data_IF_645862160227
#
_entry.id   IF_645862160227
#
_cell.length_a   1.000
_cell.length_b   1.000
_cell.length_c   1.000
_cell.angle_alpha   90.00
_cell.angle_beta   90.00
_cell.angle_gamma   90.00
#
_symmetry.space_group_name_H-M   'P 1'
#
loop_
_entity.id
_entity.type
_entity.pdbx_description
1 polymer ?
#
# COMPACT_ATOMS: atom_id res chain seq x y z
N UNK A 1 32.52 26.91 8.21
CA UNK A 1 31.07 27.49 8.16
C UNK A 1 30.18 26.67 9.09
N UNK A 2 30.41 26.30 9.98
CA UNK A 2 29.64 25.06 11.11
C UNK A 2 28.83 25.45 12.08
N UNK A 3 29.51 26.75 12.53
CA UNK A 3 28.50 27.72 13.45
C UNK A 3 27.65 28.81 13.03
N UNK A 4 27.34 28.67 11.69
CA UNK A 4 25.86 29.53 11.56
C UNK A 4 24.90 28.78 11.56
N UNK A 5 25.06 27.64 11.51
CA UNK A 5 23.70 26.66 10.95
C UNK A 5 22.85 26.88 13.03
N UNK A 6 24.22 26.74 13.62
CA UNK A 6 23.71 26.60 15.09
C UNK A 6 23.46 27.40 15.50
N UNK A 7 23.55 29.03 14.98
CA UNK A 7 23.43 30.26 15.51
C UNK A 7 21.63 30.08 15.23
N UNK A 8 21.68 29.59 13.92
CA UNK A 8 19.90 30.08 12.94
C UNK A 8 19.35 29.16 13.70
N UNK A 9 19.83 27.78 14.38
CA UNK A 9 18.85 27.16 15.04
C UNK A 9 18.31 27.35 15.89
N UNK A 10 19.54 27.57 16.77
CA UNK A 10 19.05 28.53 18.54
C UNK A 10 18.27 30.03 18.10
N UNK A 11 18.72 30.56 17.18
CA UNK A 11 17.48 31.39 17.13
C UNK A 11 16.44 31.31 16.46
N UNK A 12 16.10 30.16 15.78
CA UNK A 12 14.85 29.64 15.40
C UNK A 12 13.91 29.09 16.67
N UNK A 13 14.57 28.35 17.97
CA UNK A 13 14.22 27.30 18.39
C UNK A 13 13.81 28.49 20.11
N UNK A 14 15.04 29.50 19.78
CA UNK A 14 14.17 30.74 20.42
C UNK A 14 12.80 31.59 20.48
N UNK A 15 12.72 31.29 18.61
CA UNK A 15 11.77 32.11 18.62
C UNK A 15 10.58 31.63 18.60
N UNK A 16 10.19 30.25 18.11
CA UNK A 16 9.31 29.24 18.44
C UNK A 16 8.92 28.85 20.16
N UNK A 17 9.68 28.99 20.74
CA UNK A 17 9.66 29.23 22.25
C UNK A 17 8.79 30.33 22.81
N UNK A 18 9.31 31.65 22.14
CA UNK A 18 8.51 32.82 22.15
C UNK A 18 7.10 32.59 21.63
N UNK A 19 6.94 31.89 20.86
CA UNK A 19 5.60 32.10 20.15
C UNK A 19 5.23 30.86 20.75
N UNK A 20 5.10 29.79 21.31
CA UNK A 20 5.37 29.11 21.86
C UNK A 20 4.39 29.30 24.10
N UNK A 21 5.25 30.45 24.32
CA UNK A 21 4.86 31.23 25.70
C UNK A 21 3.99 32.23 25.50
N UNK A 22 3.93 32.79 23.80
CA UNK A 22 2.52 34.15 23.33
C UNK A 22 1.36 33.11 23.79
N UNK A 23 1.17 32.04 23.71
CA UNK A 23 -0.26 31.64 24.25
C UNK A 23 -1.43 32.55 25.44
N UNK A 24 -0.48 32.81 25.49
CA UNK A 24 -1.41 34.39 26.94
C UNK A 24 -1.74 35.34 26.18
N UNK A 25 -1.72 35.44 24.76
CA UNK A 25 -2.59 36.23 23.47
C UNK A 25 -3.59 35.57 22.64
N UNK A 26 -3.81 34.66 23.77
CA UNK A 26 -5.36 33.84 23.23
C UNK A 26 -6.79 34.69 22.89
N UNK A 27 -6.42 35.95 23.67
CA UNK A 27 -7.69 36.84 23.00
C UNK A 27 -7.64 37.21 21.36
N UNK A 28 -6.62 37.40 20.95
CA UNK A 28 -5.93 38.20 19.83
C UNK A 28 -5.61 36.86 18.50
N UNK A 29 -5.39 36.02 18.88
CA UNK A 29 -4.97 34.98 17.65
C UNK A 29 -5.92 34.25 17.63
N UNK A 30 -6.56 34.16 16.42
CA UNK A 30 -7.55 32.43 16.42
C UNK A 30 -6.78 31.40 16.10
N UNK A 31 -7.20 30.60 16.43
CA UNK A 31 -6.38 29.24 15.71
C UNK A 31 -5.83 29.01 14.53
N UNK A 32 -6.87 29.74 13.35
CA UNK A 32 -6.46 30.15 12.29
C UNK A 32 -5.59 31.13 11.82
N UNK A 33 -5.42 31.90 12.63
CA UNK A 33 -4.04 32.89 12.56
C UNK A 33 -2.67 32.17 12.69
N UNK A 34 -2.82 31.60 13.65
CA UNK A 34 -1.69 31.04 14.39
C UNK A 34 -0.61 30.11 13.56
N UNK A 35 -2.00 28.89 12.59
CA UNK A 35 -1.43 28.26 11.68
C UNK A 35 -0.97 29.07 10.37
N UNK A 36 -1.61 30.45 10.16
CA UNK A 36 -1.10 30.91 8.80
C UNK A 36 0.03 31.45 9.56
N UNK A 37 0.34 31.51 10.57
CA UNK A 37 2.00 32.10 11.27
C UNK A 37 3.12 31.37 10.87
N UNK A 38 2.40 29.87 11.33
CA UNK A 38 3.73 28.80 11.42
C UNK A 38 3.61 28.48 10.01
N UNK A 39 2.59 28.24 8.71
CA UNK A 39 3.08 27.90 7.77
C UNK A 39 4.11 28.81 7.04
N UNK A 40 3.63 30.83 7.24
CA UNK A 40 4.50 31.45 6.81
C UNK A 40 5.97 31.46 7.41
N UNK A 41 6.04 30.99 8.62
CA UNK A 41 7.52 30.76 9.13
C UNK A 41 8.38 29.63 8.45
N UNK A 42 7.73 28.72 7.74
CA UNK A 42 8.23 27.43 7.52
C UNK A 42 8.31 27.54 6.26
N UNK A 43 7.17 28.90 5.06
CA UNK A 43 7.60 28.56 3.73
C UNK A 43 9.07 29.36 3.65
N UNK A 44 9.12 30.59 4.69
CA UNK A 44 9.95 31.32 5.27
C UNK A 44 11.76 30.66 5.11
N UNK A 45 11.44 29.92 5.85
CA UNK A 45 12.77 28.43 5.66
C UNK A 45 13.14 28.19 4.58
N UNK A 46 11.78 27.35 3.74
CA UNK A 46 12.13 26.86 2.86
C UNK A 46 12.69 27.75 1.72
N UNK A 47 12.11 28.82 1.63
CA UNK A 47 12.68 29.70 0.41
C UNK A 47 13.94 30.30 0.73
N UNK A 48 14.38 30.40 2.12
CA UNK A 48 15.91 30.74 2.38
C UNK A 48 16.54 29.34 2.08
N UNK A 49 16.57 28.59 2.73
CA UNK A 49 17.26 27.05 2.28
C UNK A 49 17.07 26.81 0.58
N UNK A 50 15.96 27.30 -0.34
CA UNK A 50 15.91 27.45 -1.50
C UNK A 50 17.36 28.35 -1.72
N UNK A 51 17.12 29.24 -1.81
CA UNK A 51 17.81 30.58 -1.71
C UNK A 51 19.80 29.91 -2.17
N UNK A 52 19.95 29.44 -0.78
CA UNK A 52 21.51 29.21 -0.15
C UNK A 52 21.72 28.47 -1.59
N UNK A 53 21.08 27.08 -1.96
CA UNK A 53 21.16 26.62 -3.10
C UNK A 53 21.70 26.87 -4.52
N UNK A 54 21.55 28.26 -5.12
CA UNK A 54 21.73 28.57 -6.04
C UNK A 54 23.27 28.56 -6.62
N UNK A 55 24.05 28.24 -5.69
CA UNK A 55 25.54 27.27 -5.93
C UNK A 55 25.53 26.26 -6.58
N UNK A 56 25.10 26.40 -7.41
CA UNK A 56 25.42 25.35 -9.11
C UNK A 56 24.55 23.89 -9.21
N UNK A 57 23.37 23.44 -8.31
CA UNK A 57 22.81 22.34 -7.95
C UNK A 57 21.64 22.22 -9.07
N UNK A 58 21.12 21.47 -9.78
CA UNK A 58 20.39 21.33 -10.77
C UNK A 58 19.34 20.76 -9.64
N UNK A 59 17.66 21.72 -9.83
CA UNK A 59 16.88 21.73 -9.22
C UNK A 59 16.31 20.35 -9.22
N UNK A 60 16.50 19.29 -8.24
CA UNK A 60 15.95 17.87 -8.39
C UNK A 60 14.36 17.87 -7.99
N UNK A 61 13.73 18.18 -9.43
CA UNK A 61 12.19 17.76 -9.17
C UNK A 61 11.53 17.36 -8.49
N UNK A 62 12.18 16.28 -7.41
CA UNK A 62 11.62 15.89 -5.91
C UNK A 62 11.55 16.80 -4.56
N UNK A 63 12.16 18.60 -4.98
CA UNK A 63 12.31 19.00 -4.45
C UNK A 63 11.01 20.16 -4.43
N UNK A 64 10.22 20.29 -5.49
CA UNK A 64 9.03 20.64 -5.88
C UNK A 64 8.07 19.83 -5.43
N UNK A 65 7.99 18.39 -5.87
CA UNK A 65 7.12 17.53 -5.25
C UNK A 65 7.29 17.58 -3.52
N UNK A 66 8.12 17.58 -2.84
CA UNK A 66 8.23 17.74 -1.82
C UNK A 66 7.63 19.02 -1.01
N UNK A 67 7.85 20.14 -1.77
CA UNK A 67 7.12 21.44 -0.90
C UNK A 67 5.71 21.49 -1.38
N UNK A 68 5.13 21.36 -2.64
CA UNK A 68 3.91 21.03 -2.81
C UNK A 68 3.10 19.87 -1.58
N UNK A 69 4.23 18.82 -1.27
CA UNK A 69 3.19 18.03 -0.50
C UNK A 69 3.24 18.15 0.51
N UNK A 70 4.18 18.86 1.23
CA UNK A 70 4.26 19.94 2.51
C UNK A 70 3.10 20.90 2.96
N UNK A 71 2.89 21.82 1.23
CA UNK A 71 1.92 22.73 1.66
C UNK A 71 0.72 22.17 1.45
N UNK A 72 0.37 20.94 0.83
CA UNK A 72 -0.42 19.99 0.62
C UNK A 72 -1.19 19.62 2.79
N UNK A 73 -0.07 18.99 2.99
CA UNK A 73 -0.16 18.51 4.14
C UNK A 73 -0.29 19.72 5.81
N UNK A 74 0.11 20.84 5.04
CA UNK A 74 -0.55 22.25 6.04
C UNK A 74 -1.52 22.42 5.52
N UNK A 75 -1.96 22.73 4.40
CA UNK A 75 -2.87 23.57 3.83
C UNK A 75 -4.03 22.98 4.03
N UNK A 76 -4.38 21.68 3.53
CA UNK A 76 -5.05 20.86 3.43
C UNK A 76 -6.58 20.80 5.24
N UNK A 77 -5.43 20.48 5.59
CA UNK A 77 -6.31 20.23 7.13
C UNK A 77 -7.16 21.33 7.70
N UNK A 78 -6.20 22.73 7.01
CA UNK A 78 -7.28 23.67 7.31
C UNK A 78 -8.37 23.84 7.38
N UNK A 79 -8.72 22.68 6.34
CA UNK A 79 -10.02 22.74 5.24
C UNK A 79 -11.24 21.73 5.92
N UNK A 80 -10.57 20.93 6.77
CA UNK A 80 -11.18 19.65 7.46
C UNK A 80 -11.48 20.31 8.89
N UNK A 81 -12.85 20.15 9.02
CA UNK A 81 -13.75 20.28 10.17
C UNK A 81 -13.13 19.51 11.26
N UNK A 82 -12.72 19.20 12.57
CA UNK A 82 -12.43 18.66 13.27
C UNK A 82 -13.51 17.73 13.65
N UNK A 83 -13.71 16.29 14.01
CA UNK A 83 -13.57 15.40 14.95
C UNK A 83 -13.36 16.07 16.38
N UNK A 84 -14.72 15.98 17.25
CA UNK A 84 -13.72 16.65 18.67
C UNK A 84 -13.03 15.47 19.11
N UNK A 85 -11.98 15.59 19.86
CA UNK A 85 -11.11 15.23 20.73
C UNK A 85 -11.70 13.83 21.36
N UNK A 86 -11.54 12.32 20.64
CA UNK A 86 -11.89 10.96 20.45
C UNK A 86 -11.87 11.20 22.53
N UNK A 87 -13.03 11.31 22.51
CA UNK A 87 -13.06 10.72 24.49
C UNK A 87 -12.67 9.19 24.44
N UNK A 88 -11.51 9.32 25.35
CA UNK A 88 -11.56 7.75 25.65
C UNK A 88 -12.24 7.28 26.49
N UNK A 89 -12.32 5.68 26.57
CA UNK A 89 -13.21 5.42 27.27
C UNK A 89 -12.90 5.31 28.77
N UNK A 90 -13.75 5.43 29.86
CA UNK A 90 -13.54 5.87 30.95
C UNK A 90 -12.85 4.61 31.97
N UNK A 91 -12.35 3.02 31.31
CA UNK A 91 -11.41 2.12 31.68
C UNK A 91 -10.03 2.71 31.62
N UNK A 92 -9.80 3.81 30.55
CA UNK A 92 -8.58 4.35 29.83
C UNK A 92 -8.17 5.29 31.19
N UNK A 93 -8.88 5.79 31.97
CA UNK A 93 -8.31 6.93 32.74
C UNK A 93 -8.08 6.81 33.72
N UNK A 94 -7.53 5.72 34.22
CA UNK A 94 -7.73 4.88 35.81
C UNK A 94 -6.05 5.01 36.57
N UNK A 95 -5.05 5.59 35.53
CA UNK A 95 -3.50 5.61 35.78
C UNK A 95 -3.45 6.93 35.04
N UNK A 96 -3.77 8.38 36.30
CA UNK A 96 -3.45 9.65 35.69
C UNK A 96 -2.18 9.88 35.93
N UNK A 97 -1.33 10.50 35.16
CA UNK A 97 -0.30 11.36 35.06
C UNK A 97 0.15 11.78 36.41
N UNK A 98 1.29 11.79 37.23
CA UNK A 98 1.89 12.53 38.37
C UNK A 98 1.64 14.03 37.86
N UNK A 99 1.17 15.24 38.77
CA UNK A 99 1.06 16.24 38.52
C UNK A 99 1.92 17.36 37.74
N UNK A 100 3.12 17.22 37.96
CA UNK A 100 3.87 18.06 37.37
C UNK A 100 3.95 17.60 35.70
N UNK A 101 3.91 16.38 35.08
CA UNK A 101 3.82 15.57 34.11
C UNK A 101 2.74 15.91 33.14
N UNK A 102 1.46 16.16 33.99
CA UNK A 102 0.37 16.50 33.60
C UNK A 102 0.20 18.30 32.90
N UNK A 103 0.56 19.30 34.16
CA UNK A 103 1.31 20.42 33.42
C UNK A 103 1.95 20.67 32.52
N UNK A 104 2.92 19.61 32.21
CA UNK A 104 4.11 19.80 31.37
C UNK A 104 3.45 18.99 29.55
N UNK A 105 2.34 18.47 29.74
CA UNK A 105 1.67 18.18 28.48
C UNK A 105 0.54 18.64 28.10
N UNK A 106 0.09 19.35 28.99
CA UNK A 106 -1.05 20.36 28.80
C UNK A 106 -0.61 21.53 28.23
N UNK A 107 0.57 22.61 29.12
CA UNK A 107 0.72 23.18 28.70
C UNK A 107 1.93 23.14 26.80
N UNK A 108 1.86 22.15 26.50
CA UNK A 108 2.55 21.42 25.08
C UNK A 108 1.05 21.28 24.42
N UNK A 109 -0.23 21.23 25.01
CA UNK A 109 -1.54 21.30 24.12
C UNK A 109 -1.77 19.82 24.13
N UNK A 110 -1.50 19.55 24.92
CA UNK A 110 -2.19 18.14 24.87
C UNK A 110 -3.77 18.46 25.98
N UNK A 111 -4.93 17.22 26.00
CA UNK A 111 -6.08 17.58 26.11
C UNK A 111 -5.79 16.33 27.44
N UNK A 112 -6.74 17.41 28.72
CA UNK A 112 -5.99 16.80 29.95
C UNK A 112 -6.65 14.63 29.74
N UNK A 113 -7.83 14.70 29.00
CA UNK A 113 -8.52 13.36 29.12
C UNK A 113 -7.16 12.27 28.70
N UNK A 114 -6.27 12.71 28.13
CA UNK A 114 -5.18 12.02 27.16
C UNK A 114 -4.20 11.57 28.16
N UNK A 115 -3.91 12.39 29.21
CA UNK A 115 -3.31 12.11 30.46
C UNK A 115 -3.30 11.10 31.47
N UNK A 116 -3.67 9.88 30.96
CA UNK A 116 -3.65 8.84 31.78
C UNK A 116 -3.30 7.44 30.83
N UNK A 117 -2.75 6.49 31.36
CA UNK A 117 -2.36 5.32 30.80
C UNK A 117 -3.78 4.22 30.70
N UNK A 118 -3.81 3.64 30.24
CA UNK A 118 -3.33 3.60 28.42
C UNK A 118 -3.37 4.58 27.33
N UNK A 119 -4.62 5.94 27.62
CA UNK A 119 -4.84 6.98 26.54
C UNK A 119 -4.17 7.54 25.71
N UNK A 120 -2.95 8.13 26.82
CA UNK A 120 -1.52 8.94 26.32
C UNK A 120 -1.04 7.65 25.21
N UNK A 121 -0.97 6.12 25.48
CA UNK A 121 -0.11 5.24 24.64
C UNK A 121 -0.57 5.76 23.00
N UNK A 122 -1.94 5.28 23.40
CA UNK A 122 -2.96 5.24 21.96
C UNK A 122 -3.47 6.62 21.53
N UNK A 123 -3.45 7.39 22.13
CA UNK A 123 -4.07 8.55 21.61
C UNK A 123 -2.69 9.68 21.45
N UNK A 124 -1.31 9.84 21.57
CA UNK A 124 -0.12 10.24 21.59
C UNK A 124 1.19 9.46 21.11
N UNK A 125 1.25 8.79 22.09
CA UNK A 125 3.09 8.23 21.70
C UNK A 125 2.76 7.48 20.40
N UNK A 126 1.66 6.43 20.32
CA UNK A 126 2.16 5.93 18.88
C UNK A 126 1.77 6.59 17.73
N UNK A 127 1.00 7.57 17.58
CA UNK A 127 0.87 8.30 16.71
C UNK A 127 2.15 9.41 16.08
N UNK A 128 2.96 10.00 17.61
CA UNK A 128 3.68 10.90 17.44
C UNK A 128 4.60 10.33 16.89
N UNK A 129 5.16 8.81 17.16
CA UNK A 129 6.54 8.10 16.60
C UNK A 129 6.11 7.64 15.37
N UNK A 130 5.03 7.39 14.94
CA UNK A 130 5.45 7.23 13.83
C UNK A 130 4.91 8.56 12.94
N UNK A 131 4.24 9.69 12.98
CA UNK A 131 4.88 11.06 12.60
C UNK A 131 6.30 11.29 12.59
N UNK A 132 6.89 11.09 14.02
CA UNK A 132 8.51 10.98 13.82
C UNK A 132 9.21 10.46 12.40
N UNK A 133 8.82 8.96 12.56
CA UNK A 133 9.36 7.94 11.81
C UNK A 133 9.07 8.32 10.53
N UNK A 134 8.18 8.56 9.56
CA UNK A 134 7.48 9.06 8.68
C UNK A 134 8.30 10.56 8.40
N UNK A 135 8.37 11.27 8.96
CA UNK A 135 9.14 12.72 8.68
C UNK A 135 10.78 12.21 8.69
N UNK A 136 11.37 11.40 9.76
CA UNK A 136 12.55 10.89 9.09
C UNK A 136 12.76 10.26 8.07
N UNK A 137 12.67 9.42 8.12
CA UNK A 137 12.26 8.49 6.54
C UNK A 137 12.39 9.60 5.45
N UNK A 138 11.54 10.48 5.30
CA UNK A 138 11.59 11.51 4.22
C UNK A 138 12.47 12.29 3.94
N UNK A 139 13.26 13.18 5.38
CA UNK A 139 14.09 14.01 5.28
C UNK A 139 15.66 13.04 4.73
N UNK A 140 15.45 11.82 5.03
CA UNK A 140 16.79 11.06 4.68
C UNK A 140 16.97 10.61 3.32
N UNK A 141 15.34 10.45 2.15
CA UNK A 141 15.59 10.81 1.27
C UNK A 141 15.93 11.56 0.17
N UNK A 142 15.51 12.89 1.09
CA UNK A 142 15.62 14.06 -0.03
C UNK A 142 17.35 14.15 -0.01
N UNK A 143 17.86 13.41 1.63
CA UNK A 143 19.50 13.91 1.67
C UNK A 143 19.84 15.67 1.26
N UNK A 144 19.04 15.71 1.94
CA UNK A 144 19.52 17.60 2.15
C UNK A 144 20.88 17.59 2.73
N UNK A 145 20.88 17.24 3.76
CA UNK A 145 22.28 17.34 4.86
C UNK A 145 23.39 16.14 4.32
N UNK A 146 23.50 15.43 3.35
CA UNK A 146 24.29 14.23 3.30
C UNK A 146 23.83 12.71 3.51
N UNK A 147 24.27 12.28 3.33
CA UNK A 147 23.43 10.28 3.65
C UNK A 147 23.99 10.33 5.33
N UNK A 148 24.86 10.70 6.05
CA UNK A 148 24.80 10.25 7.59
C UNK A 148 24.59 11.02 8.17
N UNK A 149 24.02 11.81 8.25
CA UNK A 149 23.98 13.24 9.34
C UNK A 149 22.97 12.78 10.72
N UNK A 150 23.87 12.77 11.73
CA UNK A 150 22.63 12.26 13.06
C UNK A 150 21.33 13.61 13.21
N UNK A 151 21.56 14.98 12.41
CA UNK A 151 20.60 15.67 12.00
C UNK A 151 19.37 15.72 11.75
N UNK A 152 19.13 14.28 10.85
CA UNK A 152 17.66 14.03 10.52
C UNK A 152 16.53 13.46 11.55
N UNK A 153 17.47 12.73 12.77
CA UNK A 153 16.54 12.44 13.47
C UNK A 153 15.86 13.84 14.33
N UNK A 154 17.15 14.18 15.02
CA UNK A 154 16.50 15.72 15.64
C UNK A 154 15.95 16.13 14.69
N UNK A 155 15.89 17.05 13.75
CA UNK A 155 14.97 17.93 12.82
C UNK A 155 13.50 16.72 12.79
N UNK A 156 13.44 15.71 12.40
CA UNK A 156 12.27 15.03 12.61
C UNK A 156 11.50 15.03 13.82
N UNK A 157 12.54 14.94 15.05
CA UNK A 157 11.49 15.36 16.60
C UNK A 157 11.51 16.13 16.50
N UNK A 158 11.92 17.39 16.56
CA UNK A 158 11.53 18.81 16.32
C UNK A 158 10.16 19.23 15.62
N UNK A 159 10.19 18.71 14.14
CA UNK A 159 9.10 18.59 13.06
C UNK A 159 7.48 17.87 14.02
N UNK A 160 7.62 16.95 14.52
CA UNK A 160 6.92 16.00 14.97
C UNK A 160 6.23 17.01 16.32
N UNK A 161 7.37 17.38 17.31
CA UNK A 161 6.84 17.92 18.43
C UNK A 161 6.29 18.93 17.82
N UNK A 162 6.54 19.98 16.86
CA UNK A 162 5.77 21.22 16.28
C UNK A 162 4.00 21.23 15.98
N UNK A 163 3.88 19.58 15.32
CA UNK A 163 2.41 19.07 15.41
C UNK A 163 1.50 19.43 17.05
N UNK A 164 1.96 18.87 18.12
CA UNK A 164 1.33 18.69 18.98
C UNK A 164 0.73 19.82 19.30
N UNK A 165 1.46 21.68 19.45
CA UNK A 165 0.69 22.71 20.25
C UNK A 165 -0.22 22.79 19.68
N UNK A 166 -0.33 22.45 17.93
CA UNK A 166 -1.75 23.19 16.64
C UNK A 166 -2.79 22.39 16.54
N UNK A 167 -2.94 21.22 17.31
CA UNK A 167 -3.70 20.31 17.15
C UNK A 167 -3.59 19.55 15.57
N UNK A 168 -2.47 20.13 14.95
CA UNK A 168 -2.42 19.52 13.44
C UNK A 168 -1.99 17.50 13.74
N UNK A 169 -1.37 17.62 14.90
CA UNK A 169 -1.22 16.06 15.40
C UNK A 169 -2.21 15.23 14.66
N UNK A 170 -3.54 15.64 15.65
CA UNK A 170 -4.62 14.85 15.22
C UNK A 170 -5.08 14.41 13.87
N UNK A 171 -5.05 15.84 12.75
CA UNK A 171 -5.77 15.85 11.15
C UNK A 171 -4.58 15.36 10.48
N UNK A 172 -3.19 15.24 10.96
CA UNK A 172 -1.97 14.73 10.21
C UNK A 172 -2.09 12.91 10.09
N UNK A 173 -2.40 12.70 11.60
CA UNK A 173 -2.65 11.38 11.96
C UNK A 173 -3.90 10.31 11.65
N UNK A 174 -4.74 11.46 11.32
CA UNK A 174 -6.39 11.03 10.72
C UNK A 174 -6.13 10.54 9.40
N UNK A 175 -5.48 11.95 8.61
CA UNK A 175 -5.57 12.07 7.41
C UNK A 175 -4.33 10.93 6.94
N UNK A 176 -3.04 10.29 7.54
CA UNK A 176 -2.45 9.17 7.58
C UNK A 176 -2.74 7.77 7.15
N UNK A 177 -3.56 7.86 9.10
CA UNK A 177 -4.61 6.63 8.94
C UNK A 177 -5.84 6.41 7.48
N UNK A 178 -6.42 7.23 7.86
CA UNK A 178 -7.65 7.46 6.73
C UNK A 178 -6.79 6.85 5.25
N UNK A 179 -6.01 7.65 4.83
CA UNK A 179 -5.15 7.00 3.72
C UNK A 179 -4.47 5.96 3.26
N UNK A 180 -4.21 5.59 4.71
CA UNK A 180 -3.05 4.22 4.44
C UNK A 180 -4.40 3.27 4.75
N UNK A 181 -5.25 3.68 4.89
CA UNK A 181 -6.82 2.47 4.68
C UNK A 181 -7.15 1.75 3.84
N UNK A 182 -7.47 3.70 3.36
CA UNK A 182 -8.29 3.60 1.88
C UNK A 182 -6.92 2.81 0.81
N UNK A 183 -5.89 3.05 0.92
CA UNK A 183 -4.59 2.26 0.11
C UNK A 183 -4.46 1.11 -0.14
N UNK A 184 -4.99 0.35 1.50
CA UNK A 184 -4.91 -0.89 1.64
C UNK A 184 -6.20 -1.46 1.33
N UNK A 185 -7.35 -0.61 0.85
CA UNK A 185 -8.50 -1.31 0.71
C UNK A 185 -7.95 -1.66 -0.94
N UNK A 186 -7.23 -0.50 -1.12
CA UNK A 186 -6.76 -0.23 -3.12
C UNK A 186 -6.26 -1.31 -3.54
N UNK A 187 -5.30 -2.06 -2.83
CA UNK A 187 -4.36 -2.91 -3.16
C UNK A 187 -5.27 -3.99 -3.01
N UNK A 188 -5.76 -4.29 -1.72
CA UNK A 188 -6.61 -6.05 -1.79
C UNK A 188 -7.53 -5.82 -3.09
N UNK A 189 -8.09 -4.67 -3.18
CA UNK A 189 -9.10 -5.20 -4.50
C UNK A 189 -8.46 -5.40 -6.02
N UNK A 190 -7.06 -4.69 -6.00
CA UNK A 190 -6.37 -5.01 -7.11
C UNK A 190 -5.94 -6.00 -6.92
N UNK A 191 -5.61 -6.50 -5.82
CA UNK A 191 -4.70 -7.88 -5.64
C UNK A 191 -6.09 -9.16 -6.12
N UNK A 192 -6.77 -8.82 -5.40
CA UNK A 192 -8.15 -9.73 -5.48
C UNK A 192 -8.54 -9.96 -6.88
N UNK A 193 -8.85 -9.11 -7.76
CA UNK A 193 -9.18 -8.72 -9.18
C UNK A 193 -8.30 -9.73 -9.71
N UNK A 194 -6.91 -9.46 -10.07
CA UNK A 194 -6.18 -10.15 -10.48
C UNK A 194 -5.75 -11.51 -9.92
N UNK A 195 -6.19 -11.96 -8.94
CA UNK A 195 -5.70 -12.90 -8.62
C UNK A 195 -7.44 -13.98 -8.91
N UNK A 196 -8.23 -13.11 -8.66
CA UNK A 196 -10.05 -13.71 -10.10
C UNK A 196 -9.65 -14.12 -11.01
N UNK A 197 -9.15 -12.90 -11.65
CA UNK A 197 -8.78 -13.38 -13.61
C UNK A 197 -7.92 -14.64 -13.64
N UNK A 198 -6.81 -14.87 -12.56
CA UNK A 198 -5.75 -15.80 -13.22
C UNK A 198 -6.14 -17.01 -12.91
N UNK A 199 -7.30 -17.28 -11.83
CA UNK A 199 -7.77 -18.68 -11.51
C UNK A 199 -8.99 -19.05 -12.79
N UNK A 200 -9.55 -17.46 -13.13
CA UNK A 200 -10.28 -17.84 -14.04
C UNK A 200 -9.64 -18.00 -15.63
N UNK A 201 -8.94 -17.58 -15.66
CA UNK A 201 -7.57 -18.13 -17.17
C UNK A 201 -7.47 -19.60 -16.84
N UNK A 202 -6.86 -19.92 -15.99
CA UNK A 202 -6.71 -21.12 -15.58
C UNK A 202 -7.88 -22.19 -15.43
N UNK A 203 -8.53 -21.96 -15.27
CA UNK A 203 -9.76 -22.59 -15.12
C UNK A 203 -10.72 -23.24 -16.81
N UNK A 204 -10.34 -22.02 -17.20
CA UNK A 204 -10.78 -21.62 -19.18
C UNK A 204 -10.07 -22.32 -19.47
N UNK A 205 -8.44 -22.42 -19.47
CA UNK A 205 -7.58 -23.14 -20.31
C UNK A 205 -7.22 -24.65 -19.98
N UNK A 206 -7.65 -24.84 -18.94
CA UNK A 206 -8.03 -26.37 -18.28
C UNK A 206 -9.44 -27.20 -19.12
N UNK A 207 -10.44 -26.39 -19.28
CA UNK A 207 -11.46 -26.82 -19.75
C UNK A 207 -11.12 -27.16 -21.46
N UNK A 208 -10.84 -25.87 -22.20
CA UNK A 208 -10.68 -25.88 -23.30
C UNK A 208 -9.07 -27.03 -23.63
N UNK A 209 -8.03 -27.47 -23.02
CA UNK A 209 -7.39 -28.74 -23.58
C UNK A 209 -7.98 -29.83 -23.34
N UNK A 210 -9.34 -29.70 -21.69
CA UNK A 210 -9.43 -31.44 -21.91
C UNK A 210 -10.85 -31.36 -23.06
N UNK A 211 -11.88 -30.41 -23.13
CA UNK A 211 -12.27 -30.23 -24.88
C UNK A 211 -12.03 -30.47 -26.03
N UNK A 212 -10.22 -30.10 -26.37
CA UNK A 212 -9.75 -30.47 -27.38
C UNK A 212 -9.32 -31.63 -27.36
N UNK A 213 -8.80 -32.63 -26.30
CA UNK A 213 -8.33 -34.24 -25.93
C UNK A 213 -9.63 -34.71 -26.20
N UNK A 214 -10.63 -34.62 -26.05
CA UNK A 214 -11.92 -35.57 -25.94
C UNK A 214 -12.58 -35.06 -27.32
N UNK A 215 -12.38 -34.01 -28.59
CA UNK A 215 -12.76 -34.25 -29.50
C UNK A 215 -11.68 -34.78 -30.06
N UNK A 216 -10.49 -34.71 -30.44
CA UNK A 216 -9.64 -35.21 -30.92
C UNK A 216 -9.41 -37.01 -30.60
N UNK A 217 -9.89 -37.33 -29.20
CA UNK A 217 -10.22 -39.10 -29.34
C UNK A 217 -11.84 -39.27 -30.12
N UNK A 218 -12.65 -38.47 -29.83
CA UNK A 218 -13.83 -38.55 -30.67
C UNK A 218 -13.33 -38.84 -32.72
N UNK A 219 -12.80 -38.07 -33.06
CA UNK A 219 -12.57 -37.64 -34.40
C UNK A 219 -11.70 -39.36 -34.57
N UNK A 220 -10.96 -39.94 -33.52
CA UNK A 220 -10.05 -40.70 -33.96
C UNK A 220 -10.92 -42.05 -33.60
N UNK A 221 -11.95 -41.86 -32.93
CA UNK A 221 -12.99 -43.34 -32.58
C UNK A 221 -13.53 -42.79 -33.68
N UNK A 222 -14.44 -42.22 -34.47
CA UNK A 222 -15.05 -42.26 -35.82
C UNK A 222 -13.81 -42.99 -37.04
N UNK A 223 -12.86 -42.50 -36.88
CA UNK A 223 -12.13 -43.53 -38.24
C UNK A 223 -11.57 -45.26 -37.93
N UNK A 224 -11.55 -44.61 -36.59
CA UNK A 224 -11.34 -46.41 -36.41
C UNK A 224 -12.95 -47.18 -37.16
N UNK A 225 -14.02 -47.04 -35.89
CA UNK A 225 -15.18 -47.51 -36.96
C UNK A 225 -15.45 -47.26 -38.09
N UNK A 226 -14.87 -46.41 -38.70
CA UNK A 226 -14.79 -46.39 -40.43
C UNK A 226 -14.19 -47.42 -40.71
N UNK A 227 -12.80 -47.75 -40.60
CA UNK A 227 -11.91 -48.40 -41.08
C UNK A 227 -12.61 -49.69 -40.60
N UNK A 228 -13.15 -50.18 -39.39
CA UNK A 228 -13.94 -51.62 -38.62
C UNK A 228 -14.83 -51.78 -39.97
N UNK A 229 -15.90 -51.07 -40.84
CA UNK A 229 -16.59 -51.38 -41.14
C UNK A 229 -15.99 -52.01 -42.75
N UNK A 230 -15.18 -50.91 -43.11
CA UNK A 230 -14.31 -51.28 -44.09
C UNK A 230 -13.77 -52.80 -44.60
N UNK A 231 -12.83 -53.25 -43.21
CA UNK A 231 -12.33 -54.69 -43.01
C UNK A 231 -13.50 -55.73 -42.84
N UNK A 232 -14.78 -55.42 -42.17
CA UNK A 232 -15.51 -56.24 -42.32
C UNK A 232 -16.07 -56.55 -43.41
N UNK A 233 -16.23 -55.12 -44.50
CA UNK A 233 -16.91 -55.67 -45.96
C UNK A 233 -15.12 -56.55 -46.49
N UNK A 234 -14.60 -56.26 -46.56
CA UNK A 234 -13.46 -57.03 -47.31
C UNK A 234 -13.30 -58.39 -46.94
N UNK A 235 -13.36 -58.50 -45.35
CA UNK A 235 -13.71 -60.22 -45.10
C UNK A 235 -14.80 -60.85 -45.41
N UNK A 236 -15.71 -60.14 -45.37
CA UNK A 236 -17.03 -60.66 -46.03
C UNK A 236 -16.77 -61.34 -47.77
N UNK A 237 -15.86 -60.45 -48.29
CA UNK A 237 -14.97 -60.29 -50.10
C UNK A 237 -14.37 -62.07 -49.84
N UNK A 238 -13.34 -61.59 -48.97
CA UNK A 238 -12.04 -62.76 -48.81
C UNK A 238 -12.91 -64.21 -48.40
N UNK A 239 -13.72 -64.47 -47.75
CA UNK A 239 -14.48 -65.63 -47.47
C UNK A 239 -15.44 -66.22 -48.62
N UNK A 240 -15.76 -65.44 -49.30
CA UNK A 240 -16.66 -65.37 -51.10
C UNK A 240 -15.62 -65.86 -52.05
N UNK A 241 -14.29 -65.67 -51.81
CA UNK A 241 -13.25 -65.72 -52.47
C UNK A 241 -12.09 -66.74 -52.54
N UNK A 242 -12.28 -67.49 -50.94
CA UNK A 242 -11.77 -68.48 -50.10
C UNK A 242 -10.10 -68.47 -50.04
N UNK A 243 -9.78 -67.00 -50.01
CA UNK A 243 -8.39 -66.62 -50.10
C UNK A 243 -8.01 -66.70 -48.67
N UNK A 244 -7.54 -67.97 -48.21
CA UNK A 244 -7.39 -68.13 -46.74
C UNK A 244 -6.15 -66.97 -45.99
N UNK A 245 -5.13 -66.93 -47.06
CA UNK A 245 -4.36 -65.94 -46.38
C UNK A 245 -4.55 -64.57 -46.32
N UNK A 246 -5.60 -63.57 -47.11
CA UNK A 246 -6.01 -62.70 -47.12
C UNK A 246 -6.63 -62.42 -45.75
N UNK A 247 -8.39 -63.97 -45.64
CA UNK A 247 -8.68 -63.14 -44.45
C UNK A 247 -7.89 -63.58 -43.10
N UNK A 248 -6.76 -64.29 -43.29
CA UNK A 248 -6.33 -64.69 -41.89
C UNK A 248 -5.76 -63.03 -41.19
N UNK A 249 -4.97 -62.05 -42.36
CA UNK A 249 -4.45 -60.98 -42.14
C UNK A 249 -6.02 -60.23 -41.70
N UNK A 250 -6.76 -60.26 -42.48
CA UNK A 250 -7.92 -59.30 -42.28
C UNK A 250 -8.60 -59.56 -40.42
N UNK A 251 -8.48 -60.61 -40.10
CA UNK A 251 -8.95 -61.12 -39.46
C UNK A 251 -8.21 -60.37 -38.20
N UNK A 252 -6.77 -60.12 -38.33
CA UNK A 252 -5.90 -59.90 -37.20
C UNK A 252 -6.17 -58.50 -37.03
N UNK A 253 -5.74 -57.71 -38.67
CA UNK A 253 -5.97 -56.25 -38.51
C UNK A 253 -7.70 -55.99 -37.71
N UNK A 254 -8.60 -56.83 -37.54
CA UNK A 254 -9.98 -56.57 -36.74
C UNK A 254 -9.70 -56.49 -35.76
N UNK A 255 -8.82 -57.39 -34.94
CA UNK A 255 -8.78 -57.42 -33.48
C UNK A 255 -7.64 -56.28 -33.48
N UNK A 256 -7.02 -55.81 -34.06
CA UNK A 256 -6.21 -54.32 -33.56
C UNK A 256 -6.96 -53.35 -33.44
N UNK A 257 -7.79 -53.21 -34.25
CA UNK A 257 -8.51 -51.68 -34.64
C UNK A 257 -9.77 -52.01 -33.73
N UNK A 258 -10.26 -53.38 -33.13
CA UNK A 258 -11.37 -52.95 -31.86
C UNK A 258 -10.29 -53.23 -30.68
N UNK A 259 -9.40 -53.40 -30.67
CA UNK A 259 -8.14 -53.01 -29.63
C UNK A 259 -8.04 -51.62 -29.23
N UNK A 260 -7.79 -50.68 -30.19
CA UNK A 260 -7.47 -49.09 -30.31
C UNK A 260 -9.00 -48.84 -29.94
N UNK A 261 -10.48 -49.28 -30.72
CA UNK A 261 -11.58 -48.50 -30.34
C UNK A 261 -11.88 -48.95 -29.01
N UNK A 262 -11.33 -49.82 -27.98
CA UNK A 262 -11.58 -50.21 -26.59
C UNK A 262 -10.72 -49.27 -25.99
N UNK A 263 -9.42 -49.02 -26.36
CA UNK A 263 -8.46 -48.29 -25.61
C UNK A 263 -9.27 -46.63 -25.55
N UNK A 264 -9.46 -46.09 -26.71
CA UNK A 264 -10.07 -44.61 -27.16
C UNK A 264 -11.19 -44.91 -26.54
N UNK A 265 -12.21 -45.81 -26.48
CA UNK A 265 -14.11 -45.78 -25.47
C UNK A 265 -13.45 -45.71 -24.28
N UNK A 266 -12.48 -46.26 -23.52
CA UNK A 266 -12.62 -45.95 -21.97
C UNK A 266 -11.89 -44.43 -21.69
N UNK A 267 -11.09 -43.48 -22.77
CA UNK A 267 -11.00 -42.23 -22.24
C UNK A 267 -12.17 -41.02 -22.87
N UNK A 268 -13.54 -41.50 -23.26
CA UNK A 268 -14.76 -40.60 -23.58
C UNK A 268 -15.82 -40.81 -22.78
N UNK A 269 -15.25 -42.43 -21.85
CA UNK A 269 -16.71 -42.40 -21.42
C UNK A 269 -16.20 -42.00 -19.42
N UNK A 270 -14.88 -41.65 -19.31
CA UNK A 270 -14.45 -41.06 -17.82
C UNK A 270 -14.06 -39.75 -17.97
#
# INVERSE_FOLDING_TARGET
MENKWLVFCLAFFTLFLKLSFAQSFQEILTPEIASVIVIGIFVTIIIIMIWERKKGVSFPVGMIIFILIIILLFVLPIFIKYPEYPIPPPEWQVIPFPFYVKIFFTTLGLPEEWLAMPAFLYYFLIPFIAIWIIVYAFLKQIRIFGEETKWYRVLSFLIALSTIPLGFFIKIVGLIFGLIGAWSIALFATVFVIGAFLISYRATSIQYYALKAVKSAEEELKKAYQRLEEVNRAIVQAEKAQDKELLQKLLMEKEAIKRTIRSLGGVVVD
#
